data_IF_117562350833
#
_entry.id   IF_117562350833
#
_cell.length_a   1.000
_cell.length_b   1.000
_cell.length_c   1.000
_cell.angle_alpha   90.00
_cell.angle_beta   90.00
_cell.angle_gamma   90.00
#
_symmetry.space_group_name_H-M   'P 1'
#
loop_
_entity.id
_entity.type
_entity.pdbx_description
1 polymer ?
#
# COMPACT_ATOMS: atom_id res chain seq x y z
N UNK A 1 14.35 -35.80 7.46
CA UNK A 1 13.82 -35.40 6.16
C UNK A 1 14.17 -33.62 6.07
N UNK A 2 14.56 -33.79 4.18
CA UNK A 2 15.38 -32.46 4.46
C UNK A 2 14.48 -31.39 3.96
N UNK A 3 14.67 -29.89 4.69
CA UNK A 3 13.43 -29.00 3.79
C UNK A 3 14.11 -28.00 2.68
N UNK A 4 13.66 -28.17 1.65
CA UNK A 4 13.56 -27.27 0.74
C UNK A 4 12.34 -26.10 0.82
N UNK A 5 12.94 -24.39 0.74
CA UNK A 5 12.03 -23.80 1.17
C UNK A 5 12.33 -22.79 -0.51
N UNK A 6 11.04 -22.23 -1.26
CA UNK A 6 11.08 -22.00 -2.67
C UNK A 6 10.02 -20.59 -2.31
N UNK A 7 10.63 -19.59 -3.25
CA UNK A 7 10.30 -18.75 -3.67
C UNK A 7 8.77 -18.39 -4.51
N UNK A 8 8.04 -17.50 -4.13
CA UNK A 8 6.64 -17.93 -4.25
C UNK A 8 6.48 -17.91 -5.83
N UNK A 9 7.15 -17.75 -6.51
CA UNK A 9 7.40 -17.79 -7.96
C UNK A 9 7.63 -19.29 -8.11
N UNK A 10 7.99 -20.09 -7.44
CA UNK A 10 8.18 -21.58 -7.54
C UNK A 10 7.43 -21.96 -6.94
N UNK A 11 6.68 -21.98 -5.87
CA UNK A 11 6.00 -22.73 -4.95
C UNK A 11 4.87 -23.35 -5.74
N UNK A 12 4.47 -24.74 -6.14
CA UNK A 12 3.28 -24.72 -6.93
C UNK A 12 2.90 -26.16 -5.75
N UNK A 13 1.34 -26.34 -5.71
CA UNK A 13 1.52 -27.87 -5.13
C UNK A 13 1.52 -29.16 -6.23
N UNK A 14 1.72 -29.24 -7.36
CA UNK A 14 2.59 -30.47 -7.86
C UNK A 14 3.60 -30.65 -7.41
N UNK A 15 4.69 -29.43 -7.47
CA UNK A 15 6.32 -28.94 -6.78
C UNK A 15 6.25 -29.72 -5.56
N UNK A 16 5.16 -29.31 -4.75
CA UNK A 16 5.19 -29.85 -3.38
C UNK A 16 4.68 -31.31 -3.18
N UNK A 17 4.27 -31.73 -3.79
CA UNK A 17 3.70 -33.62 -3.92
C UNK A 17 5.15 -33.72 -4.56
N UNK A 18 5.33 -33.55 -5.30
CA UNK A 18 6.76 -34.49 -6.13
C UNK A 18 8.18 -34.11 -4.92
N UNK A 19 8.11 -33.26 -4.53
CA UNK A 19 9.57 -32.94 -3.52
C UNK A 19 8.93 -34.09 -2.29
N UNK A 20 7.86 -34.13 -1.66
CA UNK A 20 6.93 -35.11 -0.72
C UNK A 20 7.80 -36.40 -0.88
N UNK A 21 7.22 -37.03 -2.54
CA UNK A 21 7.58 -38.09 -2.93
C UNK A 21 8.91 -38.79 -3.06
N UNK A 22 9.76 -37.06 -3.40
CA UNK A 22 11.45 -37.56 -2.85
C UNK A 22 11.31 -38.22 -2.24
N UNK A 23 10.59 -37.05 -0.73
CA UNK A 23 11.47 -37.24 1.29
C UNK A 23 11.58 -36.42 1.04
N UNK A 24 11.60 -34.97 0.38
CA UNK A 24 11.59 -33.40 0.78
C UNK A 24 10.61 -32.63 1.43
N UNK A 25 10.77 -32.29 2.33
CA UNK A 25 9.34 -31.22 2.87
C UNK A 25 9.67 -29.99 2.26
N UNK A 26 8.72 -29.36 1.59
CA UNK A 26 8.81 -27.71 0.80
C UNK A 26 7.84 -26.98 2.04
N UNK A 27 7.81 -25.49 1.67
CA UNK A 27 7.72 -24.55 2.50
C UNK A 27 8.21 -23.11 1.85
N UNK A 28 6.67 -22.34 1.58
CA UNK A 28 7.09 -21.06 0.71
C UNK A 28 6.21 -20.22 0.48
N UNK A 29 6.09 -19.46 0.19
CA UNK A 29 4.51 -18.34 -0.48
C UNK A 29 3.91 -18.75 -1.14
N UNK A 30 3.00 -18.62 -1.21
CA UNK A 30 2.55 -18.91 -2.78
C UNK A 30 1.36 -18.00 -3.70
N UNK A 31 1.15 -18.46 -4.52
CA UNK A 31 0.10 -17.36 -5.59
C UNK A 31 -1.05 -18.02 -5.06
N UNK A 32 -1.85 -16.96 -4.65
CA UNK A 32 -3.32 -17.73 -4.84
C UNK A 32 -4.41 -18.11 -5.77
N UNK A 33 -3.54 -17.85 -7.15
CA UNK A 33 -4.22 -18.00 -8.36
C UNK A 33 -3.58 -20.01 -8.97
N UNK A 34 -2.58 -20.30 -8.13
CA UNK A 34 -2.13 -21.53 -8.57
C UNK A 34 -2.72 -22.51 -8.31
N UNK A 35 -2.82 -23.74 -9.36
CA UNK A 35 -3.48 -24.99 -9.80
C UNK A 35 -3.83 -25.02 -8.37
N UNK A 36 -4.72 -26.00 -7.98
CA UNK A 36 -4.68 -26.92 -6.75
C UNK A 36 -4.66 -26.41 -5.35
N UNK A 37 -4.24 -25.13 -5.45
CA UNK A 37 -4.08 -24.44 -4.21
C UNK A 37 -5.84 -24.14 -3.18
N UNK A 38 -5.77 -24.89 -2.37
CA UNK A 38 -6.86 -24.63 -0.97
C UNK A 38 -7.99 -23.27 -1.40
N UNK A 39 -8.96 -23.29 -2.03
CA UNK A 39 -9.96 -22.09 -1.92
C UNK A 39 -10.14 -21.77 -0.56
N UNK A 40 -10.67 -22.13 0.59
CA UNK A 40 -10.91 -22.28 1.80
C UNK A 40 -10.36 -21.35 2.62
N UNK A 41 -9.17 -21.45 2.14
CA UNK A 41 -7.82 -20.58 3.30
C UNK A 41 -7.49 -19.15 2.58
N UNK A 42 -8.08 -19.39 1.22
CA UNK A 42 -7.92 -17.71 0.59
C UNK A 42 -8.97 -16.71 1.09
N UNK A 43 -8.36 -15.46 0.94
CA UNK A 43 -8.76 -14.04 1.78
C UNK A 43 -8.79 -13.54 0.66
N UNK A 44 -10.32 -13.23 1.17
CA UNK A 44 -10.87 -12.15 -0.47
C UNK A 44 -10.29 -10.61 -0.29
N UNK A 45 -10.49 -10.21 0.96
CA UNK A 45 -9.98 -8.58 1.43
C UNK A 45 -8.52 -8.63 1.17
N UNK A 46 -7.71 -7.67 0.89
CA UNK A 46 -6.30 -7.46 0.09
C UNK A 46 -5.91 -6.65 1.22
N UNK A 47 -6.59 -6.26 2.68
CA UNK A 47 -5.91 -5.53 3.31
C UNK A 47 -6.46 -5.90 4.89
N UNK A 48 -5.59 -6.49 5.86
CA UNK A 48 -6.38 -7.00 7.36
C UNK A 48 -7.72 -5.95 7.56
N UNK A 49 -8.52 -6.87 8.13
CA UNK A 49 -9.82 -5.56 8.54
C UNK A 49 -9.31 -5.76 10.11
N UNK A 50 -10.42 -4.93 10.96
CA UNK A 50 -9.55 -4.46 12.13
C UNK A 50 -10.42 -5.22 12.92
N UNK A 51 -11.26 -6.24 12.44
CA UNK A 51 -11.85 -7.26 13.39
C UNK A 51 -11.27 -8.54 13.05
N UNK A 52 -10.17 -8.66 12.53
CA UNK A 52 -9.31 -10.04 12.84
C UNK A 52 -7.85 -9.13 13.32
N UNK A 53 -7.69 -10.07 14.32
CA UNK A 53 -6.30 -9.75 15.30
C UNK A 53 -4.84 -10.04 14.27
N UNK A 54 -3.87 -9.19 14.26
CA UNK A 54 -2.71 -9.21 13.69
C UNK A 54 -2.42 -10.66 14.25
N UNK A 55 -1.72 -11.32 13.18
CA UNK A 55 -0.98 -12.92 13.38
C UNK A 55 -2.19 -13.88 13.69
N UNK A 56 -3.20 -13.54 13.25
CA UNK A 56 -4.67 -14.51 13.13
C UNK A 56 -3.88 -15.66 11.65
N UNK A 57 -4.46 -16.89 11.95
CA UNK A 57 -4.01 -17.40 11.05
C UNK A 57 -5.21 -18.81 10.46
N UNK A 58 -4.96 -19.03 8.98
CA UNK A 58 -6.27 -20.17 8.80
C UNK A 58 -5.00 -21.05 8.84
N UNK A 59 -5.49 -22.70 8.60
CA UNK A 59 -4.69 -23.61 8.22
C UNK A 59 -5.71 -24.65 7.93
N UNK A 60 -5.39 -25.33 6.66
CA UNK A 60 -6.03 -26.08 6.06
C UNK A 60 -5.48 -27.16 5.27
N UNK A 61 -5.33 -28.71 6.00
CA UNK A 61 -5.10 -29.74 5.69
C UNK A 61 -5.08 -30.41 4.44
N UNK A 62 -4.24 -30.82 3.80
CA UNK A 62 -5.34 -31.68 2.49
C UNK A 62 -5.74 -33.35 2.73
N UNK A 63 -6.62 -33.11 2.28
CA UNK A 63 -7.57 -34.40 2.39
C UNK A 63 -6.65 -36.15 1.82
N UNK A 64 -6.26 -35.44 0.70
CA UNK A 64 -5.47 -36.58 -0.17
C UNK A 64 -3.98 -36.72 0.11
N UNK A 65 -3.55 -35.36 0.57
CA UNK A 65 -2.05 -35.71 0.63
C UNK A 65 -1.89 -35.22 2.47
N UNK A 66 -1.87 -35.84 3.45
CA UNK A 66 -1.94 -35.68 5.31
C UNK A 66 -0.77 -34.24 5.46
N UNK A 67 0.12 -34.67 4.65
CA UNK A 67 1.72 -33.88 5.05
C UNK A 67 1.38 -32.25 4.68
N UNK A 68 0.41 -32.25 3.59
CA UNK A 68 0.93 -30.78 3.17
C UNK A 68 -0.79 -30.18 3.40
N UNK A 69 -0.30 -28.70 4.26
CA UNK A 69 -1.03 -27.75 4.34
C UNK A 69 -1.13 -26.31 3.80
N UNK A 70 -2.21 -25.84 3.29
CA UNK A 70 -2.25 -24.38 3.02
C UNK A 70 -2.46 -23.37 3.78
N UNK A 71 -1.76 -22.63 4.51
CA UNK A 71 -1.85 -21.60 5.79
C UNK A 71 -1.72 -20.20 4.30
N UNK A 72 -3.30 -19.38 5.10
CA UNK A 72 -3.17 -17.75 5.32
C UNK A 72 -2.51 -17.10 6.93
N UNK A 73 -1.91 -16.23 6.73
CA UNK A 73 -1.58 -15.69 7.85
C UNK A 73 -1.73 -13.56 7.77
N UNK A 74 -2.30 -13.38 8.75
CA UNK A 74 -3.06 -11.66 8.52
C UNK A 74 -1.84 -10.89 9.38
N UNK A 75 -1.21 -10.37 8.26
CA UNK A 75 -0.37 -9.33 8.61
C UNK A 75 -1.40 -8.06 8.52
N UNK A 76 -0.24 -7.23 7.67
CA UNK A 76 -1.15 -5.89 6.96
C UNK A 76 -1.80 -6.05 5.78
N UNK A 77 -1.78 -6.74 5.44
CA UNK A 77 -2.35 -7.92 3.64
C UNK A 77 -1.79 -9.41 4.29
N UNK A 78 -2.75 -10.32 3.56
CA UNK A 78 -2.85 -11.58 3.75
C UNK A 78 -1.65 -12.49 2.77
N UNK A 79 -1.06 -12.72 3.81
CA UNK A 79 0.16 -13.53 3.07
C UNK A 79 -0.38 -15.12 3.04
N UNK A 80 0.07 -16.34 1.86
CA UNK A 80 -0.89 -17.27 1.62
C UNK A 80 0.80 -18.22 1.81
N UNK A 81 0.87 -19.26 2.07
CA UNK A 81 1.51 -20.43 2.90
C UNK A 81 0.96 -21.96 1.55
N UNK A 82 1.89 -22.46 1.46
CA UNK A 82 2.12 -24.02 1.17
C UNK A 82 3.09 -24.55 1.71
N UNK A 83 3.08 -25.78 2.78
CA UNK A 83 4.37 -26.24 3.12
C UNK A 83 3.35 -27.84 3.37
N UNK A 84 4.51 -28.56 3.11
CA UNK A 84 4.23 -30.29 3.36
C UNK A 84 5.56 -30.79 4.77
N UNK A 85 4.70 -31.63 5.63
CA UNK A 85 5.24 -32.00 6.67
C UNK A 85 6.18 -31.00 7.84
N UNK A 86 5.69 -29.67 7.58
CA UNK A 86 5.62 -28.63 8.60
C UNK A 86 4.81 -28.64 9.78
N UNK A 87 5.24 -28.83 10.93
CA UNK A 87 4.53 -28.30 12.03
C UNK A 87 3.30 -27.30 12.22
N UNK A 88 2.51 -27.56 12.67
CA UNK A 88 1.26 -26.59 12.73
C UNK A 88 1.09 -25.73 14.29
N UNK A 89 2.42 -25.99 14.69
CA UNK A 89 2.49 -25.37 15.93
C UNK A 89 2.60 -23.49 15.73
N UNK A 90 2.21 -22.37 16.87
CA UNK A 90 1.92 -21.56 16.65
C UNK A 90 3.33 -20.72 17.10
N UNK A 91 4.02 -20.17 16.63
CA UNK A 91 5.28 -19.48 17.34
C UNK A 91 4.95 -18.29 17.38
N UNK A 92 6.10 -17.60 17.99
CA UNK A 92 5.97 -15.91 18.22
C UNK A 92 7.35 -15.07 17.09
N UNK A 93 6.63 -14.11 16.23
CA UNK A 93 7.62 -13.03 15.98
C UNK A 93 7.52 -11.90 16.36
N UNK A 94 8.95 -11.45 16.63
CA UNK A 94 9.09 -10.36 16.87
C UNK A 94 8.77 -8.94 15.94
N UNK A 95 8.01 -8.03 16.06
CA UNK A 95 7.72 -7.18 15.15
C UNK A 95 8.09 -5.59 15.38
N UNK A 96 8.61 -4.83 14.71
CA UNK A 96 8.37 -3.52 14.89
C UNK A 96 7.11 -2.65 14.26
N UNK A 97 6.84 -2.25 15.19
CA UNK A 97 5.09 -1.51 14.42
C UNK A 97 5.53 0.11 15.20
N UNK A 98 6.32 0.96 14.24
CA UNK A 98 6.28 2.42 14.80
C UNK A 98 7.59 2.35 15.80
N UNK A 99 7.65 2.99 16.56
CA UNK A 99 8.70 2.80 17.53
C UNK A 99 8.63 1.68 18.81
N UNK A 100 7.39 1.06 18.68
CA UNK A 100 7.38 -0.08 19.42
C UNK A 100 7.49 -1.51 19.25
N UNK A 101 7.94 -2.43 19.74
CA UNK A 101 8.14 -3.48 19.45
C UNK A 101 6.60 -5.01 19.70
N UNK A 102 6.62 -5.38 19.00
CA UNK A 102 4.78 -6.36 19.18
C UNK A 102 5.30 -7.82 19.06
N UNK A 103 5.23 -8.51 19.70
CA UNK A 103 5.28 -9.97 19.38
C UNK A 103 3.99 -10.47 18.73
N UNK A 104 4.22 -11.07 17.68
CA UNK A 104 3.04 -11.67 16.54
C UNK A 104 3.05 -12.83 16.40
N UNK A 105 1.86 -13.66 16.95
CA UNK A 105 1.58 -15.22 16.73
C UNK A 105 1.92 -15.45 15.22
N UNK A 106 2.85 -16.51 14.99
CA UNK A 106 2.65 -17.02 13.43
C UNK A 106 2.83 -18.81 13.34
N UNK A 107 2.43 -19.15 12.85
CA UNK A 107 2.93 -20.62 12.61
C UNK A 107 4.32 -20.91 11.97
N UNK A 108 4.91 -21.66 12.72
CA UNK A 108 6.49 -22.19 12.66
C UNK A 108 7.16 -21.90 11.50
N UNK A 109 6.31 -22.64 10.36
CA UNK A 109 6.66 -22.60 8.96
C UNK A 109 6.52 -21.22 8.69
N UNK A 110 6.25 -20.43 9.06
CA UNK A 110 6.34 -19.10 8.68
C UNK A 110 7.84 -18.18 8.83
N UNK A 111 8.73 -19.02 9.75
CA UNK A 111 10.03 -18.28 10.00
C UNK A 111 10.63 -18.49 8.39
N UNK A 112 10.75 -19.63 8.02
CA UNK A 112 11.31 -19.95 7.20
C UNK A 112 10.40 -19.10 5.21
N UNK A 113 9.54 -18.50 5.55
CA UNK A 113 8.39 -17.88 4.52
C UNK A 113 9.26 -16.84 4.72
N UNK A 114 9.97 -16.03 5.86
CA UNK A 114 10.41 -14.95 5.71
C UNK A 114 11.63 -14.69 4.68
N UNK A 115 11.99 -15.83 4.25
CA UNK A 115 13.39 -16.01 3.02
C UNK A 115 12.49 -15.46 1.98
N UNK A 116 11.29 -15.82 1.77
CA UNK A 116 10.69 -15.24 0.12
C UNK A 116 10.13 -13.71 0.68
N UNK A 117 9.58 -13.57 1.70
CA UNK A 117 9.18 -12.54 2.17
C UNK A 117 10.24 -11.67 2.21
N UNK A 118 11.75 -11.55 2.17
CA UNK A 118 13.00 -10.70 2.21
C UNK A 118 13.26 -10.94 0.65
N UNK A 119 13.38 -11.55 0.03
CA UNK A 119 13.27 -12.34 -1.48
C UNK A 119 12.43 -10.94 -1.69
N UNK A 120 11.31 -11.06 -2.32
CA UNK A 120 10.41 -10.09 -2.01
C UNK A 120 10.77 -8.69 -2.30
N UNK A 121 11.10 -8.30 -0.61
CA UNK A 121 11.47 -6.94 -0.35
C UNK A 121 12.61 -6.60 -0.88
N UNK A 122 13.91 -7.47 -1.52
CA UNK A 122 15.23 -7.09 -2.01
C UNK A 122 14.56 -6.45 -3.28
N UNK A 123 13.64 -7.53 -4.04
CA UNK A 123 13.38 -6.97 -5.45
C UNK A 123 12.06 -5.71 -5.87
N UNK A 124 11.72 -5.52 -4.83
CA UNK A 124 11.26 -3.66 -4.51
C UNK A 124 12.21 -3.19 -4.44
N UNK A 125 12.99 -3.21 -3.55
CA UNK A 125 14.08 -2.41 -3.31
C UNK A 125 15.01 -2.25 -4.44
N UNK A 126 15.26 -3.44 -5.42
CA UNK A 126 16.00 -3.17 -6.59
C UNK A 126 15.10 -2.13 -7.62
N UNK A 127 14.11 -2.57 -7.74
CA UNK A 127 12.78 -1.40 -8.49
C UNK A 127 13.08 -0.24 -8.63
N UNK A 128 13.30 -0.06 -6.81
CA UNK A 128 13.20 1.68 -6.17
C UNK A 128 14.62 2.20 -6.75
N UNK A 129 15.99 1.73 -6.89
CA UNK A 129 16.82 1.74 -7.18
C UNK A 129 17.37 2.02 -8.57
N UNK A 130 16.63 1.29 -9.57
CA UNK A 130 16.78 1.45 -11.01
C UNK A 130 15.90 2.43 -11.25
N UNK A 131 14.99 2.51 -10.58
CA UNK A 131 14.27 3.82 -10.95
C UNK A 131 14.49 5.24 -10.44
N UNK A 132 15.28 5.26 -9.42
CA UNK A 132 16.14 6.20 -8.90
C UNK A 132 17.26 6.82 -9.84
N UNK A 133 18.32 5.64 -10.30
CA UNK A 133 19.19 6.25 -11.26
C UNK A 133 18.50 5.79 -12.93
N UNK A 134 17.66 6.02 -13.22
CA UNK A 134 16.69 6.56 -14.37
C UNK A 134 17.34 5.13 -15.32
N UNK A 135 17.53 3.95 -14.59
CA UNK A 135 18.04 2.66 -15.39
C UNK A 135 16.80 1.71 -15.56
N UNK A 136 16.73 0.85 -16.50
CA UNK A 136 16.25 -0.50 -16.68
C UNK A 136 15.91 -1.79 -15.35
N UNK A 137 15.50 -1.63 -14.71
CA UNK A 137 15.14 -2.86 -14.13
C UNK A 137 15.50 -4.06 -14.59
N UNK A 138 15.95 -5.14 -14.14
CA UNK A 138 16.03 -6.46 -14.19
C UNK A 138 14.33 -6.54 -14.06
N UNK A 139 14.22 -8.15 -15.01
CA UNK A 139 12.53 -8.82 -14.88
C UNK A 139 12.59 -9.45 -13.66
N UNK A 140 11.72 -9.93 -12.50
CA UNK A 140 11.01 -10.75 -11.34
C UNK A 140 12.28 -11.87 -11.65
N UNK A 141 12.19 -12.55 -12.95
CA UNK A 141 12.53 -13.60 -12.80
C UNK A 141 14.29 -13.58 -13.14
N UNK A 142 14.71 -12.81 -14.11
CA UNK A 142 16.16 -12.12 -14.45
C UNK A 142 16.40 -11.81 -13.12
N UNK A 143 15.94 -11.13 -12.11
CA UNK A 143 16.62 -10.67 -10.96
C UNK A 143 16.74 -11.99 -9.89
N UNK A 144 16.11 -13.07 -10.04
CA UNK A 144 15.90 -14.32 -8.86
C UNK A 144 17.13 -14.91 -9.50
N UNK A 145 16.90 -15.27 -10.54
CA UNK A 145 18.44 -16.21 -11.40
C UNK A 145 19.63 -15.63 -10.89
N UNK A 146 19.92 -13.95 -11.04
CA UNK A 146 21.08 -12.84 -10.51
C UNK A 146 21.14 -13.35 -8.91
N UNK A 147 20.35 -13.34 -8.42
CA UNK A 147 20.46 -13.34 -6.86
C UNK A 147 20.63 -14.80 -6.40
N UNK A 148 20.42 -15.81 -7.15
CA UNK A 148 20.41 -17.57 -6.98
C UNK A 148 22.43 -17.11 -7.15
N UNK A 149 22.63 -17.24 -8.26
CA UNK A 149 23.85 -17.36 -8.67
C UNK A 149 25.21 -16.22 -7.24
N UNK A 150 24.20 -15.06 -7.33
CA UNK A 150 25.23 -14.38 -6.55
C UNK A 150 25.23 -15.32 -4.72
N UNK A 151 24.13 -15.63 -4.48
CA UNK A 151 24.08 -16.31 -2.86
C UNK A 151 24.76 -17.35 -2.97
N UNK A 152 24.79 -18.55 -4.40
CA UNK A 152 25.54 -19.86 -4.61
C UNK A 152 26.99 -19.41 -4.04
N UNK A 153 27.56 -18.41 -4.66
CA UNK A 153 28.97 -18.23 -4.79
C UNK A 153 29.53 -17.27 -3.24
N UNK A 154 28.81 -17.07 -2.53
CA UNK A 154 29.00 -16.54 -1.28
C UNK A 154 30.09 -17.74 -0.56
N UNK A 155 31.30 -17.00 -0.18
CA UNK A 155 31.69 -17.78 1.02
C UNK A 155 31.70 -17.55 2.10
N UNK A 156 32.26 -17.85 3.18
CA UNK A 156 32.27 -17.45 4.45
C UNK A 156 33.19 -16.22 5.00
N UNK A 157 34.03 -15.54 4.14
CA UNK A 157 34.54 -14.89 4.28
C UNK A 157 33.30 -13.67 3.83
N UNK A 158 32.58 -13.68 2.83
CA UNK A 158 31.48 -12.64 2.69
C UNK A 158 30.61 -12.62 3.84
N UNK A 159 30.43 -13.48 4.47
CA UNK A 159 29.28 -13.52 5.40
C UNK A 159 29.75 -12.50 6.94
N UNK A 160 29.78 -11.18 6.78
CA UNK A 160 30.91 -10.57 8.01
C UNK A 160 29.83 -10.16 9.19
N UNK A 161 30.26 -10.77 10.17
CA UNK A 161 29.05 -10.32 11.27
C UNK A 161 28.74 -9.00 11.89
N UNK A 162 29.67 -8.41 11.29
CA UNK A 162 29.71 -6.80 11.52
C UNK A 162 28.94 -5.76 10.38
N UNK A 163 28.20 -6.08 9.65
CA UNK A 163 27.56 -6.12 8.60
C UNK A 163 26.19 -5.57 9.11
N UNK A 164 25.93 -4.33 9.75
CA UNK A 164 24.50 -3.52 10.13
C UNK A 164 24.37 -2.98 8.69
N UNK A 165 23.18 -3.79 8.77
CA UNK A 165 22.12 -3.66 7.19
C UNK A 165 21.17 -2.38 7.15
N UNK A 166 22.55 -1.52 7.43
CA UNK A 166 21.89 0.22 7.35
C UNK A 166 21.24 0.68 8.60
N UNK A 167 21.51 -0.21 9.42
CA UNK A 167 21.07 -0.02 10.98
C UNK A 167 22.12 1.17 11.34
N UNK A 168 21.86 2.55 10.90
CA UNK A 168 22.38 3.42 11.30
C UNK A 168 22.07 3.83 12.72
N UNK A 169 22.80 3.05 14.00
CA UNK A 169 22.73 3.62 15.11
C UNK A 169 22.67 5.68 14.85
N UNK A 170 21.38 6.27 15.40
CA UNK A 170 21.35 7.82 14.67
C UNK A 170 22.61 8.48 15.54
N UNK A 171 23.54 9.06 14.87
CA UNK A 171 24.56 10.02 15.04
C UNK A 171 24.09 10.76 15.48
N UNK A 172 23.70 11.70 16.23
CA UNK A 172 23.94 13.28 16.63
C UNK A 172 23.37 14.18 15.58
N UNK A 173 21.83 14.78 15.87
CA UNK A 173 21.31 15.78 15.12
C UNK A 173 22.89 16.35 14.96
N UNK A 174 22.89 16.94 13.45
CA UNK A 174 23.12 17.42 12.55
C UNK A 174 22.35 19.28 12.92
N UNK A 175 22.77 20.52 13.00
CA UNK A 175 22.33 21.40 13.33
C UNK A 175 22.83 21.82 11.60
N UNK A 176 22.03 22.10 11.08
CA UNK A 176 22.16 22.40 9.53
C UNK A 176 21.96 23.73 9.76
N UNK A 177 23.34 24.55 9.42
CA UNK A 177 22.42 26.45 9.24
C UNK A 177 22.38 26.01 7.57
N UNK A 178 21.13 27.27 7.18
CA UNK A 178 20.71 27.30 5.71
C UNK A 178 21.31 28.80 5.02
N UNK A 179 22.37 27.95 3.97
CA UNK A 179 23.14 28.69 3.45
C UNK A 179 21.71 28.86 1.91
N UNK A 180 21.69 30.76 1.33
CA UNK A 180 20.41 30.54 0.55
C UNK A 180 20.98 30.26 -0.99
N UNK A 181 19.95 29.47 -1.76
CA UNK A 181 20.04 29.50 -3.37
C UNK A 181 19.46 29.71 -3.82
N UNK A 182 18.76 30.59 -4.22
CA UNK A 182 18.13 30.82 -6.11
C UNK A 182 16.30 30.80 -5.50
N UNK A 183 16.00 32.30 -5.83
CA UNK A 183 14.71 32.68 -5.69
C UNK A 183 14.00 31.70 -6.47
N UNK A 184 13.33 31.32 -6.16
CA UNK A 184 12.22 30.29 -6.84
C UNK A 184 10.66 30.62 -5.56
N UNK A 185 9.82 31.10 -5.61
CA UNK A 185 9.00 31.60 -4.68
C UNK A 185 8.62 30.24 -4.50
N UNK A 186 9.14 29.55 -3.58
CA UNK A 186 8.42 28.82 -2.37
C UNK A 186 7.21 29.07 -1.90
N UNK A 187 5.99 29.12 -2.55
CA UNK A 187 4.49 28.96 -1.91
C UNK A 187 4.57 28.45 -0.57
N UNK A 188 4.40 28.67 0.38
CA UNK A 188 4.19 28.77 2.04
C UNK A 188 3.01 27.61 2.07
N UNK A 189 2.59 27.25 1.20
CA UNK A 189 1.35 26.15 1.52
C UNK A 189 1.64 25.18 1.68
N UNK A 190 0.73 24.34 2.20
CA UNK A 190 1.17 22.84 2.29
C UNK A 190 -0.15 21.75 2.38
N UNK A 191 0.27 20.74 1.71
CA UNK A 191 -0.40 19.69 1.32
C UNK A 191 -1.11 19.09 2.41
N UNK A 192 -2.65 19.28 2.81
CA UNK A 192 -3.28 18.24 4.12
C UNK A 192 -4.06 17.73 3.64
N UNK A 193 -4.31 16.23 4.41
CA UNK A 193 -4.96 15.36 4.15
C UNK A 193 -6.18 15.31 4.90
N UNK A 194 -7.79 15.20 4.47
CA UNK A 194 -8.87 15.25 5.04
C UNK A 194 -9.10 14.41 5.88
N UNK A 195 -9.33 14.99 6.99
CA UNK A 195 -9.65 13.79 7.99
C UNK A 195 -11.28 13.86 8.54
N UNK A 196 -11.78 13.95 7.87
CA UNK A 196 -13.60 13.57 7.61
C UNK A 196 -13.52 11.93 6.72
N UNK A 197 -14.49 11.62 7.90
CA UNK A 197 -14.00 9.88 7.16
C UNK A 197 -15.91 9.93 6.54
N UNK A 198 -15.96 9.22 5.98
CA UNK A 198 -17.95 9.14 5.17
C UNK A 198 -18.48 8.70 5.94
N UNK A 199 -18.08 7.34 6.79
CA UNK A 199 -18.89 6.76 8.00
C UNK A 199 -18.17 5.96 8.51
N UNK A 200 -18.22 6.42 10.05
CA UNK A 200 -17.40 6.07 11.01
C UNK A 200 -16.89 4.60 11.00
N UNK A 201 -17.95 4.09 10.94
CA UNK A 201 -18.31 2.53 11.76
C UNK A 201 -18.24 1.61 9.94
N UNK A 202 -18.21 1.56 8.76
CA UNK A 202 -18.39 0.76 8.36
C UNK A 202 -17.75 0.75 6.93
N UNK A 203 -17.11 1.73 6.59
CA UNK A 203 -16.46 1.95 5.28
C UNK A 203 -15.09 3.49 5.55
N UNK A 204 -13.89 2.49 6.27
CA UNK A 204 -12.47 3.99 6.00
C UNK A 204 -12.08 4.16 5.01
N UNK A 205 -13.25 4.73 4.17
CA UNK A 205 -12.94 6.21 3.11
C UNK A 205 -12.95 7.44 3.66
N UNK A 206 -11.72 8.19 3.63
CA UNK A 206 -11.92 9.59 3.89
C UNK A 206 -12.79 10.13 2.44
N UNK A 207 -13.27 11.17 3.28
CA UNK A 207 -13.95 12.13 2.58
C UNK A 207 -13.29 13.07 1.29
N UNK A 208 -13.09 12.51 0.28
CA UNK A 208 -12.92 12.96 -0.88
C UNK A 208 -13.72 14.15 -1.69
N UNK A 209 -13.33 15.10 -2.33
CA UNK A 209 -13.88 16.82 -2.53
C UNK A 209 -13.09 16.30 -4.13
N UNK A 210 -14.19 17.39 -5.06
CA UNK A 210 -13.97 17.43 -6.31
C UNK A 210 -12.36 18.27 -6.24
N UNK A 211 -12.06 17.90 -7.18
CA UNK A 211 -10.52 18.56 -7.44
C UNK A 211 -10.65 19.99 -8.40
N UNK A 212 -10.54 21.21 -7.48
CA UNK A 212 -10.23 22.09 -8.63
C UNK A 212 -9.93 22.60 -9.67
N UNK A 213 -8.68 22.46 -10.18
CA UNK A 213 -7.61 21.99 -11.55
C UNK A 213 -8.39 21.04 -12.16
N UNK A 214 -8.87 19.84 -11.83
CA UNK A 214 -9.53 18.94 -12.68
C UNK A 214 -11.58 19.33 -13.12
N UNK A 215 -11.90 20.53 -11.92
CA UNK A 215 -13.38 20.52 -12.11
C UNK A 215 -13.06 21.58 -13.32
N UNK A 216 -12.32 22.98 -13.31
CA UNK A 216 -12.08 24.11 -14.16
C UNK A 216 -11.48 23.53 -15.47
N UNK A 217 -10.71 23.00 -15.26
CA UNK A 217 -10.34 22.21 -16.82
C UNK A 217 -11.17 21.14 -17.29
N UNK A 218 -11.99 20.72 -17.31
CA UNK A 218 -13.07 19.86 -17.70
C UNK A 218 -13.47 20.55 -19.09
N UNK A 219 -13.15 19.26 -19.96
CA UNK A 219 -14.09 19.54 -21.41
C UNK A 219 -15.16 18.73 -21.67
N UNK A 220 -15.06 17.64 -20.76
CA UNK A 220 -16.46 16.72 -20.89
C UNK A 220 -17.21 16.49 -19.74
N UNK A 221 -18.78 16.16 -20.46
CA UNK A 221 -19.53 16.04 -19.65
C UNK A 221 -19.33 14.96 -17.92
N UNK A 222 -18.68 14.23 -17.99
CA UNK A 222 -17.95 13.27 -16.86
C UNK A 222 -17.74 13.78 -15.44
N UNK A 223 -18.15 13.85 -14.22
CA UNK A 223 -17.74 14.44 -12.91
C UNK A 223 -15.92 14.40 -13.27
N UNK A 224 -15.60 15.49 -12.36
CA UNK A 224 -14.26 15.92 -12.03
C UNK A 224 -14.10 14.57 -10.88
N UNK A 225 -12.69 14.35 -11.57
CA UNK A 225 -11.91 13.49 -9.85
C UNK A 225 -11.97 14.32 -8.57
N UNK A 226 -12.15 13.64 -8.03
CA UNK A 226 -12.38 13.82 -6.33
C UNK A 226 -10.70 13.63 -5.56
N UNK A 227 -10.46 14.15 -4.38
CA UNK A 227 -9.23 13.99 -3.89
C UNK A 227 -9.17 14.42 -2.79
N UNK A 228 -8.68 13.47 -1.30
CA UNK A 228 -9.05 13.51 -0.01
C UNK A 228 -7.39 14.73 0.44
N UNK A 229 -6.81 15.50 -0.55
CA UNK A 229 -5.61 16.34 -0.27
C UNK A 229 -6.25 18.07 -0.50
N UNK A 230 -5.90 18.88 0.45
CA UNK A 230 -6.37 20.37 0.11
C UNK A 230 -5.28 21.03 0.52
N UNK A 231 -5.40 22.48 0.00
CA UNK A 231 -4.70 23.96 0.32
C UNK A 231 -5.47 24.32 1.50
N UNK A 232 -4.84 24.60 2.47
CA UNK A 232 -5.55 25.28 3.73
C UNK A 232 -5.66 27.26 3.62
N UNK A 233 -4.09 26.89 3.06
CA UNK A 233 -3.89 28.45 3.34
C UNK A 233 -4.06 29.03 1.91
N UNK A 234 -4.76 28.52 0.58
CA UNK A 234 -5.03 29.45 -0.05
C UNK A 234 -6.33 29.74 -0.62
N UNK A 235 -7.20 30.01 0.18
CA UNK A 235 -8.84 30.58 0.53
C UNK A 235 -9.05 30.78 2.11
N UNK A 236 -9.52 31.89 2.12
CA UNK A 236 -10.20 32.78 3.27
C UNK A 236 -11.76 31.79 3.38
N UNK A 237 -12.43 31.45 2.20
CA UNK A 237 -13.46 30.94 2.65
C UNK A 237 -13.68 29.57 2.97
N UNK A 238 -12.57 28.65 2.33
CA UNK A 238 -12.43 27.21 2.62
C UNK A 238 -11.26 26.66 2.00
N UNK A 239 -11.17 25.09 2.44
CA UNK A 239 -10.57 24.44 1.84
C UNK A 239 -10.51 24.18 0.32
N UNK A 240 -9.10 24.43 -0.40
CA UNK A 240 -9.06 24.26 -1.82
C UNK A 240 -8.27 22.62 -1.97
N UNK A 241 -9.16 21.71 -2.61
CA UNK A 241 -9.14 20.26 -2.98
C UNK A 241 -8.04 20.14 -3.98
N UNK A 242 -7.16 19.57 -3.89
CA UNK A 242 -5.97 19.57 -5.15
C UNK A 242 -5.60 17.88 -5.67
N UNK A 243 -5.40 17.48 -6.59
CA UNK A 243 -4.89 16.09 -6.65
C UNK A 243 -3.02 16.27 -6.69
N UNK A 244 -2.60 15.31 -6.25
CA UNK A 244 -1.34 15.29 -5.55
C UNK A 244 -0.41 14.67 -6.50
N UNK A 245 -1.53 13.63 -7.39
CA UNK A 245 -1.25 13.12 -8.36
C UNK A 245 -0.53 13.30 -10.01
N UNK A 246 0.24 13.56 -10.57
CA UNK A 246 0.54 14.11 -12.07
C UNK A 246 -0.69 13.88 -12.64
N UNK A 247 -1.64 14.73 -12.96
CA UNK A 247 -2.90 14.37 -13.85
C UNK A 247 -2.85 15.28 -15.59
N UNK A 248 -1.87 15.89 -15.38
CA UNK A 248 -1.55 16.70 -16.77
C UNK A 248 -0.67 17.10 -17.26
N UNK A 249 -0.32 17.45 -18.61
CA UNK A 249 1.35 18.21 -18.93
C UNK A 249 0.68 19.83 -19.23
N UNK A 250 1.89 20.21 -18.47
CA UNK A 250 1.94 21.98 -19.16
C UNK A 250 3.16 21.72 -19.96
N UNK A 251 3.79 22.62 -20.64
CA UNK A 251 4.82 22.32 -21.49
C UNK A 251 5.17 21.22 -22.01
N UNK A 252 4.56 20.19 -21.93
CA UNK A 252 4.80 18.80 -22.12
C UNK A 252 6.11 18.52 -20.58
N UNK A 253 5.49 19.34 -19.96
CA UNK A 253 6.47 18.56 -17.83
C UNK A 253 5.09 17.72 -17.53
N UNK A 254 4.95 16.97 -17.37
CA UNK A 254 3.66 15.96 -16.13
C UNK A 254 3.95 16.78 -15.03
N UNK A 255 2.62 17.87 -14.56
CA UNK A 255 1.90 18.56 -13.56
C UNK A 255 1.35 18.01 -12.46
N UNK A 256 1.59 17.69 -11.22
CA UNK A 256 0.12 17.79 -10.28
C UNK A 256 -0.25 18.74 -10.29
N UNK A 257 -2.15 18.55 -9.70
CA UNK A 257 -2.83 19.90 -9.55
C UNK A 257 -2.75 20.11 -9.04
N UNK A 258 -1.73 20.14 -7.67
CA UNK A 258 -1.14 20.60 -6.66
C UNK A 258 -0.16 21.76 -7.48
N UNK A 259 0.51 21.48 -7.80
CA UNK A 259 1.98 22.53 -8.70
C UNK A 259 0.90 23.66 -9.86
N UNK A 260 0.28 22.95 -10.35
CA UNK A 260 -0.74 23.82 -11.52
C UNK A 260 -1.56 25.24 -10.84
N UNK A 261 -1.77 24.51 -9.16
CA UNK A 261 -2.54 25.55 -8.95
C UNK A 261 -1.64 26.88 -7.91
N UNK A 262 -0.57 26.12 -8.10
CA UNK A 262 0.40 27.10 -7.05
C UNK A 262 1.34 27.85 -7.88
N UNK A 263 1.86 26.96 -8.78
CA UNK A 263 2.79 27.42 -9.59
C UNK A 263 2.16 28.24 -11.11
N UNK A 264 0.96 27.57 -11.77
CA UNK A 264 0.87 28.17 -12.94
C UNK A 264 -0.39 29.02 -12.58
N UNK A 265 -0.79 28.82 -11.83
CA UNK A 265 -2.57 29.30 -11.57
C UNK A 265 -2.19 30.63 -10.46
N UNK A 266 -0.83 30.47 -9.73
CA UNK A 266 -0.73 31.98 -8.36
C UNK A 266 -1.32 32.05 -7.49
N UNK A 267 -1.77 30.53 -6.80
CA UNK A 267 -2.36 30.14 -6.11
C UNK A 267 -4.31 30.24 -6.68
N UNK A 268 -4.26 30.53 -7.58
CA UNK A 268 -6.04 30.42 -7.98
C UNK A 268 -5.93 32.20 -8.55
N UNK A 269 -5.37 33.07 -8.33
CA UNK A 269 -5.42 34.44 -9.08
C UNK A 269 -4.83 34.53 -10.74
N UNK A 270 -3.76 33.97 -11.02
CA UNK A 270 -4.04 34.00 -12.88
C UNK A 270 -4.91 32.18 -13.35
N UNK A 271 -6.08 32.29 -13.72
CA UNK A 271 -6.36 31.08 -14.10
C UNK A 271 -7.02 31.53 -15.91
N UNK A 272 -5.80 30.98 -16.37
CA UNK A 272 -6.02 31.40 -17.97
C UNK A 272 -6.81 30.49 -18.67
N UNK A 273 -8.07 30.59 -18.27
CA UNK A 273 -8.99 29.69 -19.75
C UNK A 273 -10.30 30.93 -20.12
N UNK A 274 -10.46 30.75 -21.26
CA UNK A 274 -11.40 31.88 -22.20
C UNK A 274 -12.54 31.38 -21.89
N UNK A 275 -13.11 30.30 -21.15
CA UNK A 275 -14.34 29.21 -20.81
C UNK A 275 -13.98 28.78 -19.61
N UNK A 276 -13.78 29.15 -18.49
CA UNK A 276 -13.93 28.22 -16.99
C UNK A 276 -14.85 28.49 -16.35
N UNK A 277 -15.53 27.66 -16.19
CA UNK A 277 -17.22 28.17 -15.14
C UNK A 277 -16.27 28.49 -13.81
N UNK A 278 -17.03 29.50 -12.89
CA UNK A 278 -16.51 30.05 -11.95
C UNK A 278 -16.28 29.05 -11.03
N UNK A 279 -15.01 29.01 -10.16
CA UNK A 279 -14.81 28.20 -8.78
C UNK A 279 -15.36 28.76 -7.48
N UNK A 280 -16.40 27.97 -7.71
CA UNK A 280 -17.18 27.73 -6.50
C UNK A 280 -16.40 26.93 -5.19
N UNK A 281 -16.01 27.85 -4.28
CA UNK A 281 -15.55 27.11 -2.82
C UNK A 281 -16.16 26.87 -1.75
N UNK A 282 -16.26 25.85 -1.04
CA UNK A 282 -17.29 25.68 -0.82
C UNK A 282 -16.87 26.14 1.18
N UNK A 283 -17.59 27.00 2.19
CA UNK A 283 -17.39 27.51 3.32
C UNK A 283 -17.32 26.65 4.58
N UNK A 284 -15.78 27.22 5.04
CA UNK A 284 -15.45 26.47 6.48
C UNK A 284 -16.80 26.47 7.46
N UNK A 285 -17.32 25.07 7.85
CA UNK A 285 -18.02 25.37 8.70
C UNK A 285 -17.36 25.49 10.12
N UNK A 286 -17.64 27.15 10.81
CA UNK A 286 -17.39 27.29 11.90
C UNK A 286 -18.42 26.57 12.93
N UNK A 287 -17.67 25.78 13.60
CA UNK A 287 -18.39 24.77 14.92
C UNK A 287 -18.23 25.93 16.22
N UNK A 288 -19.27 26.81 15.99
CA UNK A 288 -19.29 28.27 17.20
C UNK A 288 -20.35 29.14 16.76
N UNK A 289 -21.76 29.01 15.82
CA UNK A 289 -22.51 29.79 15.66
C UNK A 289 -23.95 29.19 15.84
N UNK A 290 -24.89 29.85 16.74
CA UNK A 290 -26.36 28.78 17.00
C UNK A 290 -27.32 29.27 15.53
N UNK A 291 -27.24 28.55 14.55
CA UNK A 291 -28.02 28.59 13.27
C UNK A 291 -29.53 27.92 13.54
N UNK A 292 -30.32 28.48 13.61
CA UNK A 292 -31.80 28.69 13.13
C UNK A 292 -32.30 26.61 12.37
N UNK A 293 -33.33 26.69 12.70
CA UNK A 293 -33.67 25.26 11.93
C UNK A 293 -33.96 25.07 10.57
N UNK A 294 -33.40 24.69 9.93
CA UNK A 294 -33.56 24.38 8.49
C UNK A 294 -35.41 23.40 8.18
N UNK A 295 -36.23 23.73 8.05
CA UNK A 295 -37.51 23.33 7.73
C UNK A 295 -37.46 21.26 7.33
N UNK A 296 -38.50 20.99 7.58
CA UNK A 296 -38.09 19.27 7.02
C UNK A 296 -38.85 19.17 5.50
N UNK A 297 -37.98 18.11 4.94
CA UNK A 297 -39.12 17.42 3.78
C UNK A 297 -37.82 16.81 3.08
N UNK A 298 -37.70 15.09 3.06
CA UNK A 298 -38.39 14.77 1.87
C UNK A 298 -37.70 13.44 2.70
N UNK A 299 -38.93 12.27 2.62
CA UNK A 299 -38.56 10.74 3.08
C UNK A 299 -37.98 10.25 2.37
N UNK A 300 -37.26 9.15 2.78
CA UNK A 300 -36.17 8.14 1.88
C UNK A 300 -37.49 7.29 0.91
N UNK A 301 -36.98 6.73 -0.35
CA UNK A 301 -38.21 6.19 -1.16
C UNK A 301 -37.65 4.91 -0.27
N UNK A 302 -38.80 4.24 0.10
CA UNK A 302 -38.40 3.09 0.39
C UNK A 302 -38.64 1.82 -0.79
N UNK A 303 -36.99 1.10 -1.13
CA UNK A 303 -36.70 0.43 -1.67
C UNK A 303 -37.41 -0.95 -1.43
N UNK A 304 -38.35 -1.18 -2.06
CA UNK A 304 -38.88 -2.50 -1.83
C UNK A 304 -38.58 -3.53 -2.21
N UNK A 305 -37.85 -4.61 -1.14
CA UNK A 305 -37.79 -5.51 -0.97
C UNK A 305 -38.32 -6.70 -2.20
N UNK A 306 -37.79 -7.19 -3.21
CA UNK A 306 -38.15 -7.99 -4.58
C UNK A 306 -37.90 -8.88 -3.45
N UNK A 307 -38.29 -10.03 -3.23
CA UNK A 307 -39.31 -11.56 -3.07
C UNK A 307 -39.52 -12.29 -4.17
N UNK A 308 -39.04 -13.30 -4.09
CA UNK A 308 -39.69 -14.16 -5.62
C UNK A 308 -39.50 -15.71 -5.02
N UNK A 309 -40.79 -16.21 -6.04
CA UNK A 309 -41.46 -17.71 -4.98
C UNK A 309 -40.44 -18.22 -5.12
#
# INVERSE_FOLDING_TARGET
MRLVVVDRFYTSVALAIQLLLMGFYCVGTIMTNRLGYCKQVKEKKKTRPATITRGSCKISQSKLVPDMKAISWWDSRPVHFLCTGGSTEIDRVTRQDGAEEVEVPCPRSLVLGLIDLAIVNSYIVHKAYHKHKNSKPLTHVKFMIKLHLQLTQLQPTDMYEGNTFGAQVPSSTPTYELLPVGARQQSQHSARLVDEWRNADTQPKRRQRACKVCSTLRTDTQRAPTTSYYCADCSTVGPIFLCQRARRKVRDVAMTCWDIWHQEWANGKMIHVENAKSIRVRRKVNVGSPGTPSTPGTPAASKRRRTSP
#
